data_IF_194999710529
#
_entry.id   IF_194999710529
#
_cell.length_a   1.000
_cell.length_b   1.000
_cell.length_c   1.000
_cell.angle_alpha   90.00
_cell.angle_beta   90.00
_cell.angle_gamma   90.00
#
_symmetry.space_group_name_H-M   'P 1'
#
loop_
_entity.id
_entity.type
_entity.pdbx_description
1 polymer ?
#
# COMPACT_ATOMS: atom_id res chain seq x y z
N UNK A 1 21.39 -42.00 5.94
CA UNK A 1 20.37 -41.13 6.87
C UNK A 1 21.53 -40.00 6.99
N UNK A 2 21.73 -39.56 5.54
CA UNK A 2 22.83 -38.17 5.74
C UNK A 2 22.10 -37.31 3.92
N UNK A 3 20.94 -37.33 3.57
CA UNK A 3 20.52 -36.65 2.62
C UNK A 3 19.79 -35.62 3.16
N UNK A 4 18.78 -35.84 4.24
CA UNK A 4 17.68 -35.32 4.72
C UNK A 4 18.36 -33.94 5.50
N UNK A 5 19.32 -34.35 6.41
CA UNK A 5 19.90 -33.23 7.09
C UNK A 5 20.34 -32.12 6.28
N UNK A 6 21.19 -32.29 4.84
CA UNK A 6 21.64 -31.27 4.11
C UNK A 6 20.46 -30.11 3.65
N UNK A 7 19.00 -30.71 3.23
CA UNK A 7 17.96 -30.27 3.05
C UNK A 7 17.36 -29.33 4.33
N UNK A 8 17.60 -29.14 5.53
CA UNK A 8 17.15 -28.54 6.40
C UNK A 8 18.20 -27.49 7.01
N UNK A 9 19.25 -27.40 6.37
CA UNK A 9 20.39 -26.38 6.76
C UNK A 9 20.34 -24.91 5.53
N UNK A 10 19.68 -25.36 4.72
CA UNK A 10 18.76 -23.83 3.46
C UNK A 10 17.80 -23.37 4.23
N UNK A 11 17.04 -23.60 4.98
CA UNK A 11 15.84 -22.99 5.34
C UNK A 11 16.02 -22.17 6.63
N UNK A 12 17.49 -22.05 7.11
CA UNK A 12 17.83 -20.97 7.82
C UNK A 12 18.03 -19.63 7.23
N UNK A 13 17.58 -19.04 6.37
CA UNK A 13 18.20 -18.13 5.97
C UNK A 13 16.98 -17.12 6.83
N UNK A 14 17.85 -16.51 7.98
CA UNK A 14 17.65 -15.68 8.70
C UNK A 14 16.87 -14.69 7.33
N UNK A 15 15.61 -14.26 7.31
CA UNK A 15 14.83 -13.16 7.08
C UNK A 15 15.34 -11.84 7.83
N UNK A 16 16.97 -11.11 7.83
CA UNK A 16 17.19 -10.02 7.82
C UNK A 16 16.07 -9.22 7.38
N UNK A 17 14.89 -8.79 8.29
CA UNK A 17 13.80 -7.92 7.50
C UNK A 17 14.69 -6.69 7.10
N UNK A 18 15.23 -6.39 5.83
CA UNK A 18 15.39 -5.42 5.25
C UNK A 18 14.27 -3.97 5.79
N UNK A 19 14.29 -2.84 6.24
CA UNK A 19 13.43 -2.50 6.48
C UNK A 19 12.48 -1.37 5.33
N UNK A 20 11.13 -1.95 5.04
CA UNK A 20 10.23 -1.54 3.86
C UNK A 20 10.73 -0.35 3.29
N UNK A 21 11.20 -0.18 2.47
CA UNK A 21 11.37 1.08 1.23
C UNK A 21 9.98 1.57 0.77
N UNK A 22 9.01 2.69 1.00
CA UNK A 22 8.17 3.29 0.08
C UNK A 22 8.22 4.79 -0.56
N UNK A 23 7.31 5.12 -2.10
CA UNK A 23 6.88 6.30 -2.37
C UNK A 23 6.26 7.11 -1.39
N UNK A 24 6.81 8.42 -0.58
CA UNK A 24 6.01 9.08 0.05
C UNK A 24 5.81 10.37 -0.71
N UNK A 25 4.35 11.29 -0.50
CA UNK A 25 4.43 12.14 -0.63
C UNK A 25 3.01 12.72 0.12
N UNK A 26 3.40 14.78 0.37
CA UNK A 26 2.81 14.82 1.88
C UNK A 26 1.19 15.29 0.54
N UNK A 27 0.09 15.79 1.35
CA UNK A 27 -1.00 15.69 1.53
C UNK A 27 -1.52 17.17 0.57
N UNK A 28 -0.63 18.09 0.47
CA UNK A 28 -0.37 19.17 -0.95
C UNK A 28 -0.82 18.95 -2.18
N UNK A 29 -0.72 17.80 -2.82
CA UNK A 29 -0.75 17.46 -4.46
C UNK A 29 -2.35 17.56 -4.44
N UNK A 30 -2.46 17.70 -5.82
CA UNK A 30 -3.86 17.65 -6.58
C UNK A 30 -4.76 16.57 -7.51
N UNK A 31 -3.83 15.70 -7.64
CA UNK A 31 -4.19 14.23 -8.73
C UNK A 31 -2.69 13.76 -7.80
N UNK A 32 -2.81 12.50 -8.22
CA UNK A 32 -1.82 11.17 -8.26
C UNK A 32 -1.01 11.40 -9.08
N UNK A 33 -0.81 12.17 -10.66
CA UNK A 33 0.04 12.10 -11.25
C UNK A 33 1.54 13.40 -11.03
N UNK A 34 0.35 14.72 -10.28
CA UNK A 34 1.27 15.03 -9.44
C UNK A 34 2.26 15.16 -8.05
N UNK A 35 1.57 14.01 -7.37
CA UNK A 35 2.07 13.24 -6.26
C UNK A 35 3.30 12.48 -6.82
N UNK A 36 3.00 11.87 -7.76
CA UNK A 36 3.81 10.94 -8.53
C UNK A 36 5.12 11.73 -9.13
N UNK A 37 4.88 13.31 -9.27
CA UNK A 37 6.23 13.58 -10.24
C UNK A 37 7.14 13.96 -8.76
N UNK A 38 6.65 14.30 -8.00
CA UNK A 38 7.32 14.83 -6.73
C UNK A 38 7.07 13.57 -5.27
N UNK A 39 6.96 12.51 -5.35
CA UNK A 39 7.30 11.54 -4.77
C UNK A 39 8.80 11.34 -3.96
N UNK A 40 9.24 11.16 -3.00
CA UNK A 40 10.41 11.15 -2.77
C UNK A 40 10.86 9.25 -2.59
N UNK A 41 11.74 9.02 -2.40
CA UNK A 41 11.99 7.87 -1.94
C UNK A 41 12.56 7.08 -0.96
N UNK A 42 12.15 6.56 -0.09
CA UNK A 42 12.50 6.23 1.76
C UNK A 42 12.37 5.59 2.21
N UNK A 43 13.15 4.97 3.10
CA UNK A 43 13.15 3.87 3.91
C UNK A 43 11.89 4.06 4.88
N UNK A 44 11.49 3.19 5.35
CA UNK A 44 10.25 3.28 6.90
C UNK A 44 11.37 3.72 7.82
N UNK A 45 11.23 4.72 8.44
CA UNK A 45 12.22 4.73 9.62
C UNK A 45 12.11 3.64 11.06
N UNK A 46 10.15 2.60 11.02
CA UNK A 46 10.70 2.08 11.61
C UNK A 46 10.10 0.69 11.35
N UNK A 47 10.56 -0.47 11.96
CA UNK A 47 10.40 -1.73 11.11
C UNK A 47 8.71 -1.92 11.57
N UNK A 48 8.29 -1.50 12.47
CA UNK A 48 7.14 -1.96 12.52
C UNK A 48 5.75 -1.31 11.56
N UNK A 49 6.23 -0.56 10.32
CA UNK A 49 5.61 0.12 9.16
C UNK A 49 6.05 -0.93 8.15
N UNK A 50 5.21 -2.03 8.35
CA UNK A 50 4.92 -3.06 7.42
C UNK A 50 4.09 -3.08 6.15
N UNK A 51 3.66 -1.39 5.79
CA UNK A 51 2.67 -1.31 4.46
C UNK A 51 3.28 -0.13 3.90
N UNK A 52 3.57 0.25 2.41
CA UNK A 52 3.16 1.24 1.85
C UNK A 52 2.09 1.68 1.26
N UNK A 53 1.62 2.62 1.69
CA UNK A 53 -0.14 3.10 1.46
C UNK A 53 -0.13 4.13 0.64
N UNK A 54 -1.51 4.23 -0.08
CA UNK A 54 -2.14 5.49 -0.94
C UNK A 54 -2.99 6.09 -0.78
N UNK A 55 -3.39 7.38 0.01
CA UNK A 55 -4.83 7.73 0.55
C UNK A 55 -4.89 9.04 -0.35
N UNK A 56 -6.13 8.49 -0.48
CA UNK A 56 -6.59 9.58 -1.28
C UNK A 56 -8.02 10.26 -0.39
N UNK A 57 -8.34 11.30 -0.34
CA UNK A 57 -9.44 12.12 0.69
C UNK A 57 -9.98 13.26 0.50
N UNK A 58 -11.15 13.36 -0.29
CA UNK A 58 -12.33 13.98 -0.70
C UNK A 58 -12.78 14.51 0.16
N UNK A 59 -13.17 16.07 -0.04
CA UNK A 59 -14.01 16.76 1.59
C UNK A 59 -14.94 17.26 -0.04
N UNK A 60 -15.97 17.46 0.15
CA UNK A 60 -17.09 17.92 -0.41
C UNK A 60 -17.96 19.11 0.82
N UNK A 61 -17.97 20.27 -0.04
CA UNK A 61 -18.45 21.45 0.36
C UNK A 61 -19.58 21.42 0.50
N UNK A 62 -20.33 21.61 1.39
CA UNK A 62 -22.02 21.29 1.72
C UNK A 62 -23.12 22.75 0.73
N UNK A 63 -22.10 23.95 1.01
CA UNK A 63 -22.87 25.25 1.05
C UNK A 63 -22.59 25.47 -1.01
N UNK A 64 -21.70 24.82 -1.49
CA UNK A 64 -21.02 24.64 -3.15
C UNK A 64 -21.58 23.78 -3.63
N UNK A 65 -21.14 22.40 -3.14
CA UNK A 65 -21.01 21.08 -3.28
C UNK A 65 -20.48 21.11 -4.20
N UNK A 66 -19.23 21.50 -4.08
CA UNK A 66 -17.63 21.41 -4.69
C UNK A 66 -16.74 20.55 -3.95
N UNK A 67 -16.15 19.78 -4.83
CA UNK A 67 -15.61 18.35 -4.13
C UNK A 67 -13.85 18.90 -4.45
N UNK A 68 -13.12 18.52 -3.51
CA UNK A 68 -11.80 19.33 -3.43
C UNK A 68 -11.18 17.62 -2.62
N UNK A 69 -10.06 17.54 -3.75
CA UNK A 69 -9.06 15.73 -3.04
C UNK A 69 -7.89 15.89 -2.91
N UNK A 70 -7.37 15.25 -1.91
CA UNK A 70 -6.02 15.21 -1.39
C UNK A 70 -5.12 14.26 -1.17
N UNK A 71 -3.91 14.20 -2.06
CA UNK A 71 -3.66 12.83 -2.25
C UNK A 71 -2.32 12.39 -1.31
N UNK A 72 -1.82 11.24 -1.01
CA UNK A 72 -0.74 10.91 0.33
C UNK A 72 -0.14 10.05 -0.22
N UNK A 73 1.35 9.64 -0.49
CA UNK A 73 1.55 8.21 -0.33
C UNK A 73 3.39 8.11 0.84
N UNK A 74 2.53 6.90 1.37
CA UNK A 74 3.72 6.64 2.74
C UNK A 74 3.84 4.84 3.44
N UNK A 75 4.75 5.45 4.30
CA UNK A 75 4.97 3.98 4.79
C UNK A 75 3.72 4.09 6.00
N UNK A 76 3.06 3.24 6.69
CA UNK A 76 1.82 3.16 7.94
C UNK A 76 2.10 1.38 8.62
N UNK A 77 1.94 1.51 9.48
CA UNK A 77 1.81 0.10 10.16
C UNK A 77 0.74 -0.84 10.47
N UNK A 78 -0.54 -0.28 9.62
CA UNK A 78 -1.99 -0.80 9.68
C UNK A 78 -2.30 -0.81 8.17
N UNK A 79 -2.91 -1.18 7.96
CA UNK A 79 -4.08 -0.70 6.75
C UNK A 79 -5.64 -0.65 6.79
N UNK A 80 -4.85 0.32 7.95
CA UNK A 80 -6.63 0.76 8.47
C UNK A 80 -6.84 2.27 7.96
N UNK A 81 -7.66 3.05 7.52
CA UNK A 81 -7.75 4.14 7.33
C UNK A 81 -8.46 4.89 8.66
N UNK A 82 -9.26 4.16 9.34
CA UNK A 82 -9.52 4.76 10.90
C UNK A 82 -7.89 5.48 11.20
N UNK A 83 -7.08 4.78 11.08
CA UNK A 83 -5.77 5.36 11.10
C UNK A 83 -5.59 7.07 11.29
N UNK A 84 -6.08 7.33 9.89
CA UNK A 84 -5.67 8.37 9.42
C UNK A 84 -7.13 9.45 10.44
N UNK A 85 -6.52 10.68 10.51
CA UNK A 85 -8.06 11.16 11.80
C UNK A 85 -8.87 11.99 10.78
N UNK A 86 -8.60 12.00 9.75
CA UNK A 86 -9.77 13.27 8.69
C UNK A 86 -10.84 12.26 8.16
N UNK A 87 -10.48 10.36 7.73
CA UNK A 87 -10.90 9.53 7.46
C UNK A 87 -11.69 8.87 8.53
N UNK A 88 -11.43 8.88 9.55
CA UNK A 88 -11.85 8.30 10.86
C UNK A 88 -12.98 9.41 11.26
N UNK A 89 -13.09 10.78 11.07
CA UNK A 89 -13.79 11.37 11.32
C UNK A 89 -14.67 11.59 10.91
N UNK A 90 -14.62 11.25 9.24
CA UNK A 90 -15.58 11.21 8.00
C UNK A 90 -16.12 12.79 7.79
N UNK A 91 -15.42 13.84 8.83
CA UNK A 91 -15.87 15.14 7.99
C UNK A 91 -14.68 16.18 8.66
N UNK A 92 -14.83 17.14 7.88
CA UNK A 92 -13.40 18.36 8.37
C UNK A 92 -14.24 19.81 7.84
N UNK A 93 -14.49 20.69 9.23
CA UNK A 93 -15.27 21.99 9.63
C UNK A 93 -16.82 21.21 9.03
N UNK A 94 -17.19 20.68 9.21
CA UNK A 94 -18.38 20.06 9.30
C UNK A 94 -19.19 19.88 7.60
N UNK A 95 -17.82 19.24 6.59
CA UNK A 95 -18.12 19.12 5.24
C UNK A 95 -17.75 17.66 5.33
N UNK A 96 -18.70 16.62 4.76
CA UNK A 96 -18.13 14.84 4.42
C UNK A 96 -16.91 14.87 3.57
N UNK A 97 -16.26 14.02 4.66
CA UNK A 97 -14.80 13.89 3.89
C UNK A 97 -14.86 11.94 3.55
N UNK A 98 -14.55 11.90 1.99
CA UNK A 98 -14.62 10.34 1.58
C UNK A 98 -13.13 9.53 1.66
N UNK A 99 -12.74 8.28 1.92
CA UNK A 99 -11.28 8.41 1.82
C UNK A 99 -11.21 6.82 1.32
N UNK A 100 -10.50 6.94 0.15
CA UNK A 100 -9.81 5.64 -0.31
C UNK A 100 -8.55 5.25 -0.15
N UNK A 101 -8.12 4.13 1.07
CA UNK A 101 -7.15 3.61 1.41
C UNK A 101 -6.37 2.35 0.40
N UNK A 102 -5.33 2.11 -0.22
CA UNK A 102 -4.92 1.23 -0.98
C UNK A 102 -3.70 0.70 0.03
N UNK A 103 -3.19 -0.02 -0.16
CA UNK A 103 -1.94 -1.12 1.21
C UNK A 103 -1.36 -1.81 0.16
N UNK A 104 0.29 -1.84 -0.18
CA UNK A 104 0.65 -3.12 -0.35
C UNK A 104 2.36 -3.80 0.27
N UNK A 105 2.55 -4.63 0.34
CA UNK A 105 3.89 -4.96 1.31
C UNK A 105 4.92 -5.27 -0.21
N UNK A 106 6.12 -4.90 0.35
CA UNK A 106 7.57 -4.67 -0.60
C UNK A 106 7.77 -3.31 -1.12
N UNK A 107 9.24 -3.49 -1.54
CA UNK A 107 9.72 -2.26 -1.37
C UNK A 107 9.08 -1.49 -3.19
N UNK A 108 8.86 0.04 -2.54
CA UNK A 108 8.66 0.91 -3.62
C UNK A 108 7.00 0.26 -4.29
N UNK A 109 6.35 -0.60 -3.63
CA UNK A 109 4.72 -1.18 -4.14
C UNK A 109 4.10 -0.29 -4.95
N UNK A 110 3.71 0.87 -4.06
CA UNK A 110 3.14 2.00 -4.19
C UNK A 110 3.49 3.07 -5.09
N UNK A 111 4.12 2.80 -6.30
CA UNK A 111 4.35 3.45 -7.29
C UNK A 111 3.20 3.83 -8.22
N UNK A 112 2.31 3.28 -8.28
CA UNK A 112 1.28 3.09 -9.42
C UNK A 112 0.56 4.65 -8.91
N UNK A 113 0.27 5.47 -10.06
CA UNK A 113 -0.66 6.26 -10.32
C UNK A 113 -2.15 5.87 -9.66
N UNK A 114 -2.66 4.56 -10.35
CA UNK A 114 -3.63 4.22 -10.08
C UNK A 114 -3.93 3.35 -8.83
N UNK A 115 -5.14 3.70 -7.94
CA UNK A 115 -5.79 2.88 -6.30
C UNK A 115 -6.12 1.18 -6.89
N UNK A 116 -5.72 0.69 -7.94
CA UNK A 116 -5.91 -0.93 -8.22
C UNK A 116 -4.35 -1.54 -7.84
N UNK A 117 -5.16 -2.40 -6.75
CA UNK A 117 -4.04 -3.34 -6.84
C UNK A 117 -3.94 -4.43 -8.14
N UNK A 118 -2.40 -4.55 -8.32
CA UNK A 118 -2.29 -5.31 -9.72
C UNK A 118 -2.87 -6.78 -9.42
N UNK A 119 -4.29 -7.10 -10.01
CA UNK A 119 -5.49 -8.62 -9.73
C UNK A 119 -4.13 -9.66 -10.56
N UNK A 120 -2.88 -8.97 -11.62
CA UNK A 120 -2.34 -10.28 -12.45
C UNK A 120 -1.26 -10.83 -11.56
N UNK A 121 -1.18 -10.99 -9.93
CA UNK A 121 -0.46 -11.81 -9.39
C UNK A 121 -1.32 -13.09 -8.82
N UNK A 122 -2.53 -13.28 -8.70
CA UNK A 122 -3.31 -13.97 -8.06
C UNK A 122 -3.74 -15.13 -9.65
N UNK A 123 -3.55 -14.29 -10.95
CA UNK A 123 -3.92 -14.97 -11.86
C UNK A 123 -3.12 -15.88 -12.35
N UNK A 124 -2.05 -15.61 -12.12
CA UNK A 124 -0.98 -16.60 -12.77
C UNK A 124 -0.85 -18.16 -11.42
N UNK A 125 -1.15 -17.83 -10.53
CA UNK A 125 -0.95 -18.65 -9.23
C UNK A 125 -2.28 -19.98 -9.35
N UNK A 126 -3.06 -19.33 -9.70
CA UNK A 126 -4.44 -19.81 -10.30
C UNK A 126 -3.97 -20.97 -11.02
N UNK A 127 -3.27 -20.75 -12.23
CA UNK A 127 -2.77 -21.17 -13.67
C UNK A 127 -1.98 -22.36 -13.26
N UNK A 128 -0.84 -21.92 -12.32
CA UNK A 128 0.13 -22.88 -11.93
C UNK A 128 -0.48 -24.27 -11.26
N UNK A 129 -1.92 -24.44 -9.92
CA UNK A 129 -2.67 -24.67 -9.81
C UNK A 129 -3.19 -26.11 -10.43
N UNK A 130 -3.57 -25.06 -11.42
CA UNK A 130 -4.82 -26.27 -12.25
C UNK A 130 -3.82 -27.43 -13.06
N UNK A 131 -2.61 -26.68 -13.77
CA UNK A 131 -2.00 -27.56 -14.40
C UNK A 131 -1.51 -28.48 -13.74
N UNK A 132 -0.82 -28.26 -12.06
CA UNK A 132 -0.33 -29.30 -11.43
C UNK A 132 -1.53 -30.64 -10.90
N UNK A 133 -2.67 -29.53 -11.02
CA UNK A 133 -3.96 -31.03 -10.30
C UNK A 133 -4.28 -31.99 -11.62
N UNK A 134 -3.81 -31.65 -12.81
CA UNK A 134 -4.74 -32.12 -13.91
C UNK A 134 -3.46 -33.08 -14.21
N UNK A 135 -2.12 -33.14 -14.11
CA UNK A 135 -1.16 -34.16 -14.15
C UNK A 135 -0.90 -35.01 -13.17
N UNK A 136 -1.44 -34.90 -11.98
CA UNK A 136 -1.83 -36.32 -11.41
C UNK A 136 -3.34 -36.76 -11.70
#
# INVERSE_FOLDING_TARGET
MSGIYALLILSSVLAVGTALKCYACGPNYKSWDDCKANSEKGTCADPTLTNCIKVEASVKDKDTGRTTSVYAKGCAKTCDKNDIKMCREGQLNGNPVTCSLHCCSGDYCNASSSLMASIIIPAICALISVVFTKIH
#
